data_IF_345060714918
#
_entry.id   IF_345060714918
#
_cell.length_a   1.000
_cell.length_b   1.000
_cell.length_c   1.000
_cell.angle_alpha   90.00
_cell.angle_beta   90.00
_cell.angle_gamma   90.00
#
_symmetry.space_group_name_H-M   'P 1'
#
loop_
_entity.id
_entity.type
_entity.pdbx_description
1 polymer ?
#
# COMPACT_ATOMS: atom_id res chain seq x y z
N UNK A 1 13.22 17.78 11.48
CA UNK A 1 11.39 17.30 10.85
C UNK A 1 11.98 16.64 9.77
N UNK A 2 11.38 14.98 10.11
CA UNK A 2 11.74 14.27 8.85
C UNK A 2 11.44 14.96 7.77
N UNK A 3 11.30 15.05 6.71
CA UNK A 3 11.01 15.25 5.22
C UNK A 3 10.67 13.94 4.47
N UNK A 4 9.86 13.43 4.62
CA UNK A 4 8.77 12.38 4.14
C UNK A 4 9.01 12.30 2.55
N UNK A 5 9.86 11.61 1.90
CA UNK A 5 9.93 11.61 0.54
C UNK A 5 8.88 10.66 0.10
N UNK A 6 8.42 11.35 -1.17
CA UNK A 6 7.49 10.61 -1.75
C UNK A 6 7.65 8.66 -1.79
N UNK A 7 8.93 8.29 -2.11
CA UNK A 7 9.47 7.17 -1.94
C UNK A 7 9.03 6.59 -0.32
N UNK A 8 8.97 7.29 0.39
CA UNK A 8 8.85 6.72 2.02
C UNK A 8 6.98 6.77 2.18
N UNK A 9 6.43 7.61 1.53
CA UNK A 9 4.69 7.65 1.34
C UNK A 9 4.18 6.60 0.80
N UNK A 10 5.47 6.38 -0.45
CA UNK A 10 4.89 5.14 -1.60
C UNK A 10 5.07 3.76 -0.40
N UNK A 11 5.79 3.31 0.03
CA UNK A 11 6.03 2.17 1.27
C UNK A 11 5.43 2.45 2.45
N UNK A 12 4.92 3.33 3.17
CA UNK A 12 3.88 3.24 4.31
C UNK A 12 2.46 2.21 3.43
N UNK A 13 2.16 3.24 2.17
CA UNK A 13 0.81 3.08 1.77
C UNK A 13 1.07 1.54 1.38
N UNK A 14 1.66 0.97 0.93
CA UNK A 14 2.00 -0.34 0.49
C UNK A 14 2.31 -1.36 1.61
N UNK A 15 2.17 -1.10 2.68
CA UNK A 15 2.41 -1.62 3.59
C UNK A 15 0.59 -1.64 4.27
N UNK A 16 0.65 -0.34 4.07
CA UNK A 16 -1.25 -0.60 4.85
C UNK A 16 -1.93 -1.47 3.96
N UNK A 17 -1.66 -1.14 2.46
CA UNK A 17 -2.74 -2.37 1.76
C UNK A 17 -2.36 -3.97 2.18
N UNK A 18 -1.01 -4.07 1.86
CA UNK A 18 -1.12 -5.72 2.45
C UNK A 18 -1.25 -5.97 3.81
N UNK A 19 -1.04 -4.91 4.86
CA UNK A 19 -1.86 -5.03 6.44
C UNK A 19 -3.37 -5.53 6.64
N UNK A 20 -3.86 -4.55 5.44
CA UNK A 20 -5.33 -4.61 5.19
C UNK A 20 -5.89 -5.74 4.77
N UNK A 21 -5.26 -6.05 3.71
CA UNK A 21 -5.37 -7.57 3.00
C UNK A 21 -5.25 -8.62 3.44
N UNK A 22 -4.70 -8.75 4.26
CA UNK A 22 -3.79 -10.17 5.18
C UNK A 22 -5.12 -9.84 6.52
N UNK A 23 -5.20 -8.87 7.12
CA UNK A 23 -5.81 -8.47 8.37
C UNK A 23 -7.35 -8.67 8.07
N UNK A 24 -7.99 -8.92 6.33
CA UNK A 24 -9.21 -8.73 5.96
C UNK A 24 -9.72 -7.51 6.96
N UNK A 25 -9.30 -6.48 6.78
CA UNK A 25 -9.54 -5.28 7.97
C UNK A 25 -8.94 -3.99 7.48
N UNK A 26 -9.75 -3.05 7.36
CA UNK A 26 -8.94 -1.75 7.55
C UNK A 26 -8.40 -0.66 8.57
N UNK A 27 -7.88 -0.02 8.89
CA UNK A 27 -7.54 0.65 9.80
C UNK A 27 -8.42 1.07 10.86
N UNK A 28 -9.66 1.61 10.42
CA UNK A 28 -10.50 2.10 10.87
C UNK A 28 -11.28 1.28 11.65
N UNK A 29 -11.31 -0.46 11.43
CA UNK A 29 -11.88 -1.06 11.72
C UNK A 29 -13.17 -1.79 11.09
N UNK A 30 -13.06 -1.22 9.96
CA UNK A 30 -14.03 -2.16 9.04
C UNK A 30 -13.67 -3.61 8.25
N UNK A 31 -14.34 -4.53 7.97
CA UNK A 31 -14.01 -6.22 7.62
C UNK A 31 -13.93 -5.17 5.92
N UNK A 32 -12.85 -5.85 5.60
CA UNK A 32 -13.34 -6.44 4.07
C UNK A 32 -14.17 -7.32 3.53
N UNK A 33 -14.60 -7.62 2.64
CA UNK A 33 -14.79 -8.57 1.81
C UNK A 33 -14.16 -9.09 0.50
N UNK A 34 -14.15 -9.97 0.32
CA UNK A 34 -13.12 -10.86 -0.69
C UNK A 34 -12.63 -10.18 -1.86
N UNK A 35 -14.02 -9.74 -2.80
CA UNK A 35 -13.49 -8.53 -3.16
C UNK A 35 -12.26 -7.43 -3.06
N UNK A 36 -12.78 -6.87 -1.90
CA UNK A 36 -12.34 -5.79 -1.48
C UNK A 36 -10.44 -6.01 -1.14
N UNK A 37 -10.52 -7.44 -0.17
CA UNK A 37 -8.99 -7.80 -0.25
C UNK A 37 -8.90 -7.94 -1.52
N UNK A 38 -8.97 -8.86 -2.67
CA UNK A 38 -8.21 -9.06 -3.83
C UNK A 38 -7.81 -7.50 -4.44
N UNK A 39 -8.89 -6.34 -4.22
CA UNK A 39 -8.61 -4.92 -4.54
C UNK A 39 -7.15 -4.12 -4.03
N UNK A 40 -6.84 -4.44 -2.13
CA UNK A 40 -6.17 -4.03 -1.65
C UNK A 40 -4.76 -4.46 -2.16
N UNK A 41 -4.51 -6.16 -2.53
CA UNK A 41 -3.53 -6.57 -3.08
C UNK A 41 -3.20 -6.74 -4.42
N UNK A 42 -4.06 -5.89 -5.18
CA UNK A 42 -3.81 -5.30 -6.76
C UNK A 42 -3.38 -4.01 -6.56
N UNK A 43 -3.96 -3.72 -5.80
CA UNK A 43 -3.23 -1.34 -5.90
C UNK A 43 -2.12 -1.59 -4.84
N UNK A 44 -1.83 -2.70 -4.10
CA UNK A 44 -0.39 -2.82 -3.45
C UNK A 44 0.92 -3.12 -4.94
N UNK A 45 0.77 -4.42 -5.47
CA UNK A 45 1.45 -4.94 -6.60
C UNK A 45 1.51 -2.92 -7.44
N UNK A 46 0.58 -2.97 -8.02
CA UNK A 46 0.87 -1.37 -8.74
C UNK A 46 1.55 -0.69 -8.31
N UNK A 47 1.05 -0.21 -6.86
CA UNK A 47 2.07 1.15 -6.11
C UNK A 47 3.64 0.41 -5.74
N UNK A 48 3.75 -0.56 -5.54
CA UNK A 48 5.19 -1.91 -4.87
C UNK A 48 6.21 -0.86 -7.02
N UNK A 49 5.41 -1.54 -7.99
CA UNK A 49 6.00 -1.25 -9.51
C UNK A 49 6.31 0.33 -9.35
N UNK A 50 5.22 1.20 -9.36
CA UNK A 50 5.39 2.63 -9.14
C UNK A 50 6.33 3.07 -8.27
N UNK A 51 6.47 2.26 -7.08
CA UNK A 51 7.64 2.88 -6.28
C UNK A 51 9.46 2.02 -6.93
N UNK A 52 9.28 1.04 -7.54
CA UNK A 52 10.72 0.85 -8.50
C UNK A 52 11.00 2.24 -9.46
N UNK A 53 10.15 2.28 -10.32
CA UNK A 53 10.65 3.05 -11.27
C UNK A 53 10.63 4.78 -10.48
N UNK A 54 10.28 5.33 -9.36
CA UNK A 54 10.62 5.98 -9.24
C UNK A 54 11.85 6.25 -8.02
N UNK A 55 12.32 5.05 -7.94
CA UNK A 55 13.55 4.73 -6.84
C UNK A 55 15.25 4.94 -7.70
N UNK A 56 14.25 4.90 -9.52
CA UNK A 56 15.11 4.81 -10.80
C UNK A 56 15.31 5.76 -11.07
N UNK A 57 14.74 6.96 -10.31
CA UNK A 57 14.71 8.46 -10.89
C UNK A 57 15.23 9.90 -10.11
N UNK A 58 15.17 8.56 -8.93
CA UNK A 58 15.66 9.61 -7.28
C UNK A 58 17.09 9.38 -7.03
#
# INVERSE_FOLDING_TARGET
MSTMTTADALRLAINVLRDCAESGRMPSGIDLDSDSIALQVEAAEILDEALKTLRDHE
#
